data_IF_127332486837
#
_entry.id   IF_127332486837
#
_cell.length_a   1.000
_cell.length_b   1.000
_cell.length_c   1.000
_cell.angle_alpha   90.00
_cell.angle_beta   90.00
_cell.angle_gamma   90.00
#
_symmetry.space_group_name_H-M   'P 1'
#
loop_
_entity.id
_entity.type
_entity.pdbx_description
1 polymer ?
#
# COMPACT_ATOMS: atom_id res chain seq x y z
N UNK A 1 -2.66 -18.46 -11.16
CA UNK A 1 -1.75 -17.28 -11.92
C UNK A 1 -0.49 -17.61 -11.45
N UNK A 2 0.55 -17.44 -12.54
CA UNK A 2 1.69 -17.74 -12.71
C UNK A 2 2.82 -16.65 -11.41
N UNK A 3 3.43 -16.90 -10.44
CA UNK A 3 4.34 -15.85 -9.81
C UNK A 3 5.36 -15.22 -11.18
N UNK A 4 5.78 -13.92 -10.28
CA UNK A 4 6.55 -13.17 -11.67
C UNK A 4 7.85 -12.76 -10.52
N UNK A 5 8.76 -12.31 -10.97
CA UNK A 5 10.01 -11.38 -10.24
C UNK A 5 9.64 -10.26 -11.31
N UNK A 6 9.83 -8.96 -10.49
CA UNK A 6 9.82 -7.68 -11.19
C UNK A 6 11.09 -7.32 -10.94
N UNK A 7 11.59 -6.20 -11.52
CA UNK A 7 12.98 -5.85 -11.90
C UNK A 7 13.37 -4.76 -10.19
N UNK A 8 14.41 -4.75 -10.04
CA UNK A 8 14.67 -4.09 -8.83
C UNK A 8 15.70 -3.26 -9.59
N UNK A 9 15.21 -2.01 -8.43
CA UNK A 9 16.14 -0.85 -8.41
C UNK A 9 16.36 -0.61 -7.22
N UNK A 10 17.99 0.27 -6.89
CA UNK A 10 18.28 0.17 -5.29
C UNK A 10 17.93 1.97 -5.10
N UNK A 11 17.98 2.44 -3.72
CA UNK A 11 17.66 3.45 -3.02
C UNK A 11 18.20 4.58 -4.04
N UNK A 12 19.46 4.53 -4.03
CA UNK A 12 20.28 5.26 -4.60
C UNK A 12 19.60 6.15 -6.23
N UNK A 13 19.73 5.22 -6.73
CA UNK A 13 19.07 5.31 -8.02
C UNK A 13 17.90 6.06 -8.41
N UNK A 14 16.89 5.08 -7.25
CA UNK A 14 15.83 5.19 -7.21
C UNK A 14 15.77 7.15 -7.09
N UNK A 15 15.96 7.45 -5.58
CA UNK A 15 15.77 8.68 -5.51
C UNK A 15 16.52 9.75 -6.54
N UNK A 16 17.72 9.72 -7.45
CA UNK A 16 18.46 10.26 -8.15
C UNK A 16 17.42 10.71 -9.52
N UNK A 17 16.64 9.21 -9.71
CA UNK A 17 15.82 9.67 -10.35
C UNK A 17 14.32 10.47 -10.24
N UNK A 18 13.59 10.37 -8.76
CA UNK A 18 12.57 11.15 -8.43
C UNK A 18 13.57 12.68 -8.46
N UNK A 19 14.66 13.03 -8.23
CA UNK A 19 15.05 14.43 -7.68
C UNK A 19 14.96 14.65 -9.45
N UNK A 20 15.75 14.74 -9.98
CA UNK A 20 15.72 14.71 -11.59
C UNK A 20 14.25 15.02 -12.35
N UNK A 21 13.69 14.11 -12.24
CA UNK A 21 12.39 13.94 -12.91
C UNK A 21 11.02 15.23 -12.07
N UNK A 22 11.42 15.64 -11.18
CA UNK A 22 10.63 16.80 -10.31
C UNK A 22 11.05 17.77 -10.52
N UNK A 23 12.59 18.28 -10.87
CA UNK A 23 13.49 19.17 -11.22
C UNK A 23 12.94 19.55 -12.91
N UNK A 24 13.45 18.54 -13.68
CA UNK A 24 12.59 18.85 -15.07
C UNK A 24 10.79 18.81 -14.93
N UNK A 25 10.17 18.67 -14.17
CA UNK A 25 9.04 18.50 -13.95
C UNK A 25 8.52 20.25 -13.42
N UNK A 26 9.62 20.86 -12.43
CA UNK A 26 9.44 22.65 -12.26
C UNK A 26 10.14 23.22 -13.17
N UNK A 27 10.89 22.85 -13.77
CA UNK A 27 11.50 23.74 -14.96
C UNK A 27 10.33 23.51 -16.49
N UNK A 28 10.05 22.89 -17.06
CA UNK A 28 9.49 22.18 -18.44
C UNK A 28 7.78 22.67 -18.02
N UNK A 29 7.41 21.99 -17.05
CA UNK A 29 6.01 21.69 -16.86
C UNK A 29 5.53 20.26 -17.11
N UNK A 30 5.85 19.01 -17.62
CA UNK A 30 6.01 18.18 -17.79
C UNK A 30 6.87 16.84 -17.07
N UNK A 31 6.32 15.65 -16.66
CA UNK A 31 6.76 15.50 -16.28
C UNK A 31 7.49 13.80 -17.37
N UNK A 32 9.17 14.34 -17.07
CA UNK A 32 9.51 13.05 -18.53
C UNK A 32 9.93 12.59 -17.13
N UNK A 33 9.77 10.93 -17.63
CA UNK A 33 10.32 10.05 -16.90
C UNK A 33 11.28 9.28 -17.50
N UNK A 34 12.57 9.18 -17.10
CA UNK A 34 13.28 8.86 -18.50
C UNK A 34 13.17 7.36 -18.83
N UNK A 35 13.99 6.81 -19.89
CA UNK A 35 14.07 5.41 -20.41
C UNK A 35 14.83 5.22 -20.07
N UNK A 36 14.50 4.12 -18.79
CA UNK A 36 15.76 3.05 -18.68
C UNK A 36 16.81 3.48 -17.70
N UNK A 37 17.04 3.49 -16.33
CA UNK A 37 17.82 3.43 -15.67
C UNK A 37 19.15 2.08 -15.90
N UNK A 38 20.42 2.38 -15.95
CA UNK A 38 21.36 1.24 -16.56
C UNK A 38 21.50 0.69 -15.31
N UNK A 39 20.82 0.77 -14.31
CA UNK A 39 20.81 -0.25 -13.06
C UNK A 39 19.92 -1.27 -12.12
N UNK A 40 18.76 -1.14 -13.37
CA UNK A 40 17.96 -1.97 -13.32
C UNK A 40 18.23 -3.65 -13.57
N UNK A 41 17.81 -4.59 -12.64
CA UNK A 41 18.49 -5.90 -12.76
C UNK A 41 17.29 -6.97 -12.10
N UNK A 42 17.23 -8.21 -12.38
CA UNK A 42 16.32 -9.20 -12.03
C UNK A 42 16.86 -9.82 -11.10
N UNK A 43 16.00 -9.92 -9.90
CA UNK A 43 16.65 -10.84 -8.57
C UNK A 43 17.63 -11.99 -9.27
N UNK A 44 18.07 -12.76 -8.48
CA UNK A 44 18.63 -14.07 -8.82
C UNK A 44 18.04 -15.09 -8.09
N UNK A 45 16.57 -14.81 -8.58
CA UNK A 45 15.79 -15.96 -8.06
C UNK A 45 15.16 -16.97 -9.72
N UNK A 46 14.31 -18.18 -9.78
CA UNK A 46 13.78 -18.95 -10.10
C UNK A 46 12.36 -18.93 -10.98
N UNK A 47 12.17 -17.73 -10.50
CA UNK A 47 10.86 -16.64 -11.19
C UNK A 47 10.96 -16.36 -12.53
N UNK A 48 9.67 -16.79 -13.24
CA UNK A 48 9.24 -15.69 -14.48
C UNK A 48 9.91 -14.56 -14.66
N UNK A 49 10.80 -13.61 -15.06
CA UNK A 49 10.40 -12.61 -15.30
C UNK A 49 9.61 -12.01 -15.80
N UNK A 50 8.61 -11.03 -15.48
CA UNK A 50 7.57 -10.34 -16.03
C UNK A 50 8.10 -9.77 -17.39
N UNK A 51 7.44 -9.72 -18.29
CA UNK A 51 7.55 -9.24 -19.62
C UNK A 51 7.13 -7.72 -19.71
N UNK A 52 8.24 -7.05 -20.62
CA UNK A 52 7.65 -5.72 -20.76
C UNK A 52 6.48 -5.34 -21.17
N UNK A 53 5.70 -5.86 -22.22
CA UNK A 53 4.26 -6.09 -22.47
C UNK A 53 3.41 -5.50 -21.47
N UNK A 54 3.35 -6.99 -20.13
CA UNK A 54 3.39 -6.68 -18.87
C UNK A 54 2.94 -5.64 -18.02
N UNK A 55 4.31 -5.34 -18.19
CA UNK A 55 4.58 -3.91 -17.06
C UNK A 55 3.64 -2.70 -18.51
N UNK A 56 4.33 -2.77 -19.32
CA UNK A 56 3.46 -1.36 -19.64
C UNK A 56 1.14 -2.06 -19.99
N UNK A 57 1.63 -2.54 -19.88
CA UNK A 57 -0.16 -3.02 -20.16
C UNK A 57 -0.38 -2.71 -18.55
N UNK A 58 0.17 -2.89 -17.43
CA UNK A 58 -0.14 -2.25 -16.20
C UNK A 58 -0.39 -0.62 -16.17
N UNK A 59 0.94 -0.27 -16.56
CA UNK A 59 1.23 1.21 -16.64
C UNK A 59 -0.03 1.79 -17.49
N UNK A 60 -0.46 1.41 -18.42
CA UNK A 60 -1.54 1.73 -19.46
C UNK A 60 -3.01 1.78 -18.63
N UNK A 61 -2.87 0.65 -17.74
CA UNK A 61 -4.48 0.66 -16.80
C UNK A 61 -4.55 1.24 -16.03
N UNK A 62 -3.53 1.43 -15.24
CA UNK A 62 -3.15 2.48 -13.91
C UNK A 62 -3.26 4.04 -14.12
N UNK A 63 -2.60 4.44 -15.40
CA UNK A 63 -2.99 5.33 -16.29
C UNK A 63 -4.40 6.02 -16.10
N UNK A 64 -4.91 5.00 -17.18
CA UNK A 64 -6.88 5.34 -17.43
C UNK A 64 -7.22 5.54 -15.94
N UNK A 65 -7.62 4.67 -15.05
CA UNK A 65 -7.77 4.31 -13.34
C UNK A 65 -7.23 5.91 -13.10
N UNK A 66 -6.49 6.30 -13.23
CA UNK A 66 -6.04 7.46 -12.38
C UNK A 66 -6.59 9.30 -13.01
N UNK A 67 -6.84 9.04 -14.66
CA UNK A 67 -7.55 9.66 -15.63
C UNK A 67 -9.13 9.84 -14.62
N UNK A 68 -9.45 8.51 -14.69
CA UNK A 68 -10.96 8.13 -14.07
C UNK A 68 -11.18 9.18 -12.78
N UNK A 69 -10.42 9.43 -12.12
CA UNK A 69 -10.25 10.14 -11.03
C UNK A 69 -10.29 11.44 -10.74
N UNK A 70 -10.00 12.22 -11.66
CA UNK A 70 -9.75 13.57 -12.06
C UNK A 70 -7.99 13.76 -12.10
N UNK A 71 -6.98 12.34 -11.75
CA UNK A 71 -5.58 12.86 -12.20
C UNK A 71 -5.32 13.41 -13.62
N UNK A 72 -4.26 14.32 -13.68
CA UNK A 72 -3.69 14.20 -14.75
C UNK A 72 -4.39 15.88 -15.73
N UNK A 73 -5.83 16.29 -15.11
CA UNK A 73 -6.50 16.79 -15.85
C UNK A 73 -7.13 18.17 -14.90
N UNK A 74 -7.94 19.00 -15.11
CA UNK A 74 -8.46 19.88 -14.21
C UNK A 74 -9.27 19.79 -13.34
N UNK A 75 -10.00 18.25 -13.03
CA UNK A 75 -10.66 17.84 -12.38
C UNK A 75 -10.22 17.84 -11.18
N UNK A 76 -11.13 17.83 -10.08
CA UNK A 76 -11.38 17.45 -8.42
C UNK A 76 -10.33 16.05 -8.51
N UNK A 77 -9.24 15.47 -8.01
CA UNK A 77 -8.88 14.50 -7.81
C UNK A 77 -9.63 14.10 -6.95
N UNK A 78 -9.90 13.04 -6.80
CA UNK A 78 -10.90 11.23 -6.25
C UNK A 78 -9.78 10.90 -5.30
N UNK A 79 -9.16 11.13 -4.68
CA UNK A 79 -7.58 10.49 -4.26
C UNK A 79 -8.32 9.28 -3.20
N UNK A 80 -9.46 8.90 -2.50
CA UNK A 80 -9.60 7.69 -1.65
C UNK A 80 -10.37 6.76 -2.20
N UNK A 81 -11.05 7.12 -3.60
CA UNK A 81 -11.41 6.36 -4.39
C UNK A 81 -10.82 5.95 -5.40
N UNK A 82 -9.65 6.31 -5.86
CA UNK A 82 -8.17 5.79 -6.79
C UNK A 82 -7.67 4.87 -6.05
N UNK A 83 -7.24 5.39 -5.06
CA UNK A 83 -6.74 3.84 -4.16
C UNK A 83 -7.41 2.76 -3.95
N UNK A 84 -8.89 2.86 -3.75
CA UNK A 84 -9.75 1.96 -3.67
C UNK A 84 -9.99 0.92 -5.09
N UNK A 85 -10.06 1.75 -6.05
CA UNK A 85 -10.58 1.18 -7.60
C UNK A 85 -8.50 0.48 -7.79
N UNK A 86 -7.89 1.23 -7.40
CA UNK A 86 -6.56 0.81 -7.92
C UNK A 86 -5.90 -0.83 -7.21
N UNK A 87 -5.98 -0.82 -5.88
CA UNK A 87 -6.00 -1.84 -4.51
C UNK A 87 -5.85 -2.89 -5.51
N UNK A 88 -6.87 -3.42 -6.14
CA UNK A 88 -7.14 -4.74 -6.62
C UNK A 88 -6.49 -4.94 -7.92
N UNK A 89 -6.85 -3.54 -8.81
CA UNK A 89 -5.27 -3.79 -10.12
C UNK A 89 -4.37 -3.98 -10.32
N UNK A 90 -3.48 -3.48 -8.73
CA UNK A 90 -2.03 -3.80 -8.47
C UNK A 90 -1.99 -5.10 -7.97
N UNK A 91 -2.51 -5.83 -7.10
CA UNK A 91 -2.54 -6.87 -6.68
C UNK A 91 -2.37 -7.70 -7.61
N UNK A 92 -3.75 -7.67 -8.63
CA UNK A 92 -3.95 -8.84 -9.78
C UNK A 92 -2.83 -9.23 -10.81
N UNK A 93 -2.55 -7.65 -11.51
CA UNK A 93 -1.70 -7.77 -12.22
C UNK A 93 -0.10 -7.84 -11.71
N UNK A 94 0.18 -7.82 -11.07
CA UNK A 94 1.56 -8.26 -10.01
C UNK A 94 1.61 -9.35 -8.94
N UNK A 95 1.53 -10.62 -9.74
CA UNK A 95 1.61 -12.23 -9.37
C UNK A 95 2.90 -11.81 -8.56
N UNK A 96 3.25 -10.99 -7.57
CA UNK A 96 4.55 -11.12 -6.37
C UNK A 96 4.35 -12.21 -5.40
N UNK A 97 5.52 -13.16 -5.27
CA UNK A 97 5.26 -13.50 -4.45
C UNK A 97 5.71 -12.81 -3.13
N UNK A 98 5.07 -12.88 -1.89
CA UNK A 98 5.42 -12.39 -0.81
C UNK A 98 6.79 -11.82 -0.40
N UNK A 99 8.01 -12.76 -0.75
CA UNK A 99 9.47 -12.45 -0.32
C UNK A 99 9.47 -11.19 -1.32
N UNK A 100 8.89 -11.47 -2.89
CA UNK A 100 9.56 -10.38 -3.73
C UNK A 100 8.98 -8.93 -3.04
N UNK A 101 7.57 -8.71 -2.92
CA UNK A 101 6.71 -7.67 -2.23
C UNK A 101 7.16 -7.35 -1.01
N UNK A 102 8.37 -7.97 -0.51
CA UNK A 102 8.87 -7.19 0.87
C UNK A 102 10.22 -6.61 0.48
N UNK A 103 10.70 -6.87 -0.54
CA UNK A 103 12.12 -5.90 -1.25
C UNK A 103 11.07 -4.48 -1.34
N UNK A 104 12.42 -3.70 -1.10
CA UNK A 104 11.73 -2.16 -1.28
C UNK A 104 12.48 -2.07 -2.79
N UNK A 105 13.51 -2.78 -3.43
CA UNK A 105 13.97 -2.58 -4.31
C UNK A 105 13.14 -2.91 -5.91
N UNK A 106 11.72 -3.29 -5.67
CA UNK A 106 10.78 -3.98 -6.67
C UNK A 106 9.75 -2.71 -6.45
N UNK A 107 9.53 -1.91 -5.39
CA UNK A 107 8.96 -0.96 -5.46
C UNK A 107 9.51 0.48 -5.75
N UNK A 108 11.02 0.61 -6.00
CA UNK A 108 11.47 1.71 -6.00
C UNK A 108 11.23 1.80 -7.65
N UNK A 109 11.49 0.29 -8.36
CA UNK A 109 11.33 0.12 -9.45
C UNK A 109 9.87 0.79 -10.75
N UNK A 110 8.93 -0.22 -9.93
CA UNK A 110 7.85 0.09 -10.11
C UNK A 110 7.22 1.73 -9.68
N UNK A 111 7.72 2.36 -9.00
CA UNK A 111 7.10 3.91 -8.09
C UNK A 111 7.85 4.85 -9.27
N UNK A 112 9.29 4.93 -9.46
CA UNK A 112 10.38 6.19 -9.80
C UNK A 112 10.49 5.68 -11.13
N UNK A 113 10.42 4.33 -11.96
CA UNK A 113 10.86 4.34 -13.24
C UNK A 113 9.20 4.05 -14.49
N UNK A 114 8.21 3.09 -13.26
CA UNK A 114 7.23 3.13 -14.32
C UNK A 114 6.01 3.85 -14.12
N UNK A 115 5.83 4.10 -12.68
CA UNK A 115 4.50 4.97 -12.73
C UNK A 115 4.83 6.13 -11.84
N UNK A 116 6.13 7.22 -11.80
CA UNK A 116 6.31 8.12 -11.16
C UNK A 116 5.15 9.36 -11.30
N UNK A 117 4.82 9.48 -12.62
CA UNK A 117 3.80 10.65 -12.75
C UNK A 117 2.49 10.48 -11.71
N UNK A 118 1.98 9.01 -12.20
CA UNK A 118 0.71 8.73 -11.29
C UNK A 118 1.33 8.88 -9.71
N UNK A 119 2.40 8.49 -9.20
CA UNK A 119 3.01 8.58 -7.77
C UNK A 119 2.43 10.24 -7.57
N UNK A 120 3.48 10.88 -8.09
CA UNK A 120 3.22 12.43 -8.15
C UNK A 120 2.08 13.56 -8.41
N UNK A 121 1.12 12.79 -8.87
CA UNK A 121 -0.32 13.11 -9.07
C UNK A 121 -0.89 12.77 -7.76
N UNK A 122 -0.90 11.61 -6.80
CA UNK A 122 -1.44 10.78 -5.94
C UNK A 122 -1.05 11.71 -4.59
N UNK A 123 0.53 11.92 -4.56
CA UNK A 123 1.50 13.00 -3.65
C UNK A 123 2.19 13.91 -4.66
N UNK A 124 2.06 15.36 -4.73
CA UNK A 124 2.85 16.16 -4.74
C UNK A 124 3.96 15.81 -4.29
N UNK A 125 5.13 16.16 -4.97
CA UNK A 125 6.54 16.16 -4.67
C UNK A 125 6.75 17.24 -3.42
N UNK A 126 7.26 16.91 -1.49
CA UNK A 126 7.73 17.38 -0.70
C UNK A 126 8.99 17.04 -0.67
N UNK A 127 9.93 17.79 -0.36
CA UNK A 127 11.83 17.38 0.42
C UNK A 127 11.57 16.87 1.67
N UNK A 128 10.43 16.84 2.59
CA UNK A 128 10.75 15.78 3.81
C UNK A 128 10.87 14.81 3.49
N UNK A 129 11.82 14.25 4.51
CA UNK A 129 11.63 12.75 4.68
C UNK A 129 10.81 12.12 4.72
N UNK A 130 9.33 12.35 5.40
CA UNK A 130 8.40 11.53 5.57
C UNK A 130 7.86 11.51 3.93
N UNK A 131 7.84 12.44 3.31
CA UNK A 131 7.25 12.21 1.84
C UNK A 131 7.99 11.10 0.47
N UNK A 132 9.26 11.69 0.97
CA UNK A 132 10.44 10.63 -0.04
C UNK A 132 9.63 9.35 0.18
N UNK A 133 9.35 8.48 1.52
CA UNK A 133 9.08 7.40 1.83
C UNK A 133 7.82 6.62 0.31
N UNK A 134 6.90 7.63 0.64
CA UNK A 134 6.19 7.33 -0.58
C UNK A 134 6.89 6.86 -2.33
N UNK A 135 7.72 7.22 -2.63
CA UNK A 135 8.22 7.43 -4.04
C UNK A 135 9.45 5.74 -3.76
N UNK A 136 10.38 5.48 -2.69
CA UNK A 136 11.44 4.77 -2.36
C UNK A 136 11.08 4.09 -0.74
N UNK A 137 12.37 3.30 -1.14
CA UNK A 137 13.09 2.59 0.00
C UNK A 137 12.09 2.12 1.18
N UNK A 138 10.91 1.89 0.71
CA UNK A 138 9.88 1.39 1.92
C UNK A 138 8.76 0.66 1.23
N UNK A 139 8.53 -0.34 1.43
CA UNK A 139 7.59 -1.75 0.64
C UNK A 139 5.82 -1.43 1.16
N UNK A 140 5.78 -0.70 2.60
CA UNK A 140 4.39 -0.70 2.93
C UNK A 140 4.20 0.75 2.80
N UNK A 141 4.97 1.80 2.71
CA UNK A 141 4.74 3.67 2.80
C UNK A 141 4.53 4.02 1.47
N UNK A 142 5.50 3.21 0.28
CA UNK A 142 5.89 3.33 -1.18
C UNK A 142 4.24 3.33 -1.25
N UNK A 143 3.97 4.60 -2.58
CA UNK A 143 2.56 4.63 -2.86
C UNK A 143 1.96 3.26 -3.95
N UNK A 144 2.70 2.26 -4.45
CA UNK A 144 2.14 0.95 -4.82
C UNK A 144 2.18 -0.33 -4.10
N UNK A 145 3.03 -0.06 -3.75
CA UNK A 145 3.74 -1.05 -3.03
C UNK A 145 2.79 -1.26 -1.39
N UNK A 146 2.31 -0.37 -0.78
CA UNK A 146 0.58 -0.16 -0.01
C UNK A 146 -0.43 -0.63 -0.31
N UNK A 147 -0.49 -0.64 -1.97
CA UNK A 147 -1.72 -0.93 -2.24
C UNK A 147 -1.69 -2.42 -2.73
N UNK A 148 -0.72 -2.83 -3.19
CA UNK A 148 -0.47 -4.60 -2.76
C UNK A 148 -0.62 -4.64 -1.64
N UNK A 149 0.35 -4.78 -0.96
CA UNK A 149 0.45 -5.32 0.72
C UNK A 149 -1.00 -5.18 1.31
N UNK A 150 -1.99 -3.75 1.22
CA UNK A 150 -3.28 -3.59 1.24
C UNK A 150 -4.11 -4.92 1.06
N UNK A 151 -4.22 -5.43 -0.39
CA UNK A 151 -4.74 -6.39 -0.68
C UNK A 151 -4.41 -7.91 -0.36
N UNK A 152 -3.09 -7.81 -0.62
CA UNK A 152 -2.56 -9.64 0.32
C UNK A 152 -3.45 -9.53 1.08
N UNK A 153 -3.35 -8.59 2.40
CA UNK A 153 -4.13 -9.26 3.68
C UNK A 153 -5.29 -9.07 4.02
N UNK A 154 -5.94 -8.09 3.72
CA UNK A 154 -7.75 -8.12 3.18
C UNK A 154 -8.41 -8.54 2.04
N UNK A 155 -8.00 -8.78 1.04
CA UNK A 155 -8.69 -9.26 0.05
C UNK A 155 -9.43 -8.01 -0.77
N UNK A 156 -10.81 -8.58 -0.81
CA UNK A 156 -12.16 -7.55 -1.15
C UNK A 156 -12.46 -6.53 -0.10
N UNK A 157 -12.05 -6.81 1.17
CA UNK A 157 -12.24 -5.96 2.59
C UNK A 157 -10.88 -4.46 2.15
N UNK A 158 -9.96 -4.99 1.37
CA UNK A 158 -9.56 -3.81 1.76
C UNK A 158 -9.74 -2.40 0.68
N UNK A 159 -10.99 -2.36 0.00
CA UNK A 159 -12.01 -1.15 -0.11
C UNK A 159 -12.66 -0.49 1.18
N UNK A 160 -13.15 -1.79 2.02
CA UNK A 160 -13.72 -0.47 2.88
C UNK A 160 -12.50 0.17 4.08
N UNK A 161 -10.82 -0.17 4.24
CA UNK A 161 -9.76 0.34 4.42
C UNK A 161 -9.63 2.26 4.25
N UNK A 162 -9.57 2.99 4.93
CA UNK A 162 -8.91 3.72 4.88
C UNK A 162 -7.38 3.90 4.76
N UNK A 163 -6.37 4.56 4.21
CA UNK A 163 -5.12 5.13 4.08
C UNK A 163 -4.58 4.82 5.57
N UNK A 164 -4.98 6.10 6.69
CA UNK A 164 -4.83 6.33 7.37
C UNK A 164 -4.99 4.69 8.89
N UNK A 165 -6.11 3.92 8.47
CA UNK A 165 -5.74 2.72 8.87
C UNK A 165 -4.83 1.71 8.81
N UNK A 166 -4.86 1.82 7.31
CA UNK A 166 -3.44 0.91 6.74
C UNK A 166 -2.53 1.20 7.48
N UNK A 167 -2.13 2.26 7.50
CA UNK A 167 -0.63 3.12 8.26
C UNK A 167 -0.43 2.60 9.75
N UNK A 168 -1.77 2.60 10.18
CA UNK A 168 -1.77 2.27 11.67
C UNK A 168 -1.91 0.92 11.65
N UNK A 169 -2.32 -0.02 10.70
CA UNK A 169 -2.61 -1.28 10.95
C UNK A 169 -0.95 -1.97 10.58
N UNK A 170 -0.41 -1.39 9.62
CA UNK A 170 0.76 -2.13 8.87
C UNK A 170 2.08 -1.55 9.48
N UNK A 171 2.15 -0.25 10.22
CA UNK A 171 3.32 0.08 11.17
C UNK A 171 3.48 -0.56 12.83
N UNK A 172 2.90 -1.64 12.89
CA UNK A 172 2.62 -2.99 13.57
C UNK A 172 3.09 -3.96 13.33
N UNK A 173 3.98 -4.22 13.61
CA UNK A 173 5.42 -5.38 13.02
C UNK A 173 4.26 -6.97 13.54
N UNK A 174 3.74 -7.45 14.48
CA UNK A 174 2.81 -8.26 14.76
C UNK A 174 2.13 -8.85 14.16
N UNK A 175 1.02 -7.97 14.09
CA UNK A 175 -0.33 -7.81 13.52
C UNK A 175 -0.37 -8.14 11.84
N UNK A 176 0.70 -7.22 11.49
CA UNK A 176 0.43 -6.76 9.91
C UNK A 176 2.00 -8.18 9.49
N UNK A 177 2.31 -9.49 10.66
CA UNK A 177 3.01 -10.55 10.08
C UNK A 177 2.21 -11.30 9.45
N UNK A 178 0.96 -11.26 9.80
CA UNK A 178 -0.14 -11.82 9.55
C UNK A 178 -1.22 -11.95 8.55
N UNK A 179 -1.56 -12.13 7.32
CA UNK A 179 -2.67 -12.13 6.41
C UNK A 179 -3.86 -12.23 7.31
N UNK A 180 -4.35 -13.80 8.13
CA UNK A 180 -5.36 -14.32 8.07
C UNK A 180 -5.84 -13.45 9.64
N UNK A 181 -4.33 -13.18 10.38
CA UNK A 181 -4.86 -11.86 11.76
C UNK A 181 -5.12 -10.84 11.28
N UNK A 182 -4.60 -10.11 10.43
CA UNK A 182 -4.55 -9.07 9.90
C UNK A 182 -6.47 -8.88 9.39
N UNK A 183 -6.87 -9.77 8.64
CA UNK A 183 -8.32 -10.17 7.90
C UNK A 183 -9.27 -9.77 9.01
N UNK A 184 -9.06 -10.86 9.84
CA UNK A 184 -10.18 -11.15 10.78
C UNK A 184 -10.60 -9.86 11.78
N UNK A 185 -9.15 -9.26 11.99
CA UNK A 185 -9.18 -8.13 12.61
C UNK A 185 -9.73 -6.65 12.55
N UNK A 186 -9.38 -6.28 11.07
CA UNK A 186 -9.98 -5.56 10.24
C UNK A 186 -11.74 -6.20 9.52
N UNK A 187 -11.75 -7.00 9.55
CA UNK A 187 -13.48 -7.75 9.65
C UNK A 187 -14.37 -7.33 10.10
N UNK A 188 -13.49 -8.12 12.02
CA UNK A 188 -14.35 -7.63 12.79
C UNK A 188 -14.46 -6.15 13.30
N UNK A 189 -13.28 -5.42 12.79
CA UNK A 189 -13.49 -3.70 13.45
C UNK A 189 -14.79 -3.21 12.35
N UNK A 190 -14.56 -3.66 10.93
CA UNK A 190 -15.68 -3.17 10.21
C UNK A 190 -16.88 -3.61 10.44
N UNK A 191 -17.46 -4.63 10.40
CA UNK A 191 -18.51 -4.94 11.17
C UNK A 191 -18.87 -4.15 12.32
N UNK A 192 -18.25 -3.95 13.24
CA UNK A 192 -18.81 -3.32 14.95
C UNK A 192 -18.53 -2.20 14.71
N UNK A 193 -17.62 -1.39 13.70
CA UNK A 193 -17.93 0.25 13.69
C UNK A 193 -18.99 0.48 12.64
N UNK A 194 -19.39 0.02 12.21
CA UNK A 194 -20.46 0.40 10.81
C UNK A 194 -20.45 2.04 10.77
N UNK A 195 -21.89 2.60 11.14
CA UNK A 195 -21.89 4.18 10.38
C UNK A 195 -22.22 4.64 11.85
N UNK A 196 -22.39 3.98 13.25
CA UNK A 196 -22.52 4.40 14.11
C UNK A 196 -21.17 5.57 14.73
N UNK A 197 -20.04 5.20 14.60
CA UNK A 197 -18.61 5.47 15.35
C UNK A 197 -18.48 7.12 14.97
N UNK A 198 -18.65 8.11 15.82
CA UNK A 198 -18.06 9.45 15.57
C UNK A 198 -16.83 9.74 14.63
N UNK A 199 -15.74 8.59 14.91
CA UNK A 199 -14.57 8.73 14.45
C UNK A 199 -13.93 7.60 14.11
N UNK A 200 -14.32 7.01 12.98
CA UNK A 200 -14.00 5.38 12.32
C UNK A 200 -12.01 5.48 12.77
N UNK A 201 -11.74 6.38 11.99
CA UNK A 201 -9.85 6.50 12.50
C UNK A 201 -9.57 7.01 13.40
N UNK A 202 -9.96 7.56 14.52
CA UNK A 202 -9.46 7.24 15.75
C UNK A 202 -9.75 6.40 16.49
N UNK A 203 -11.14 5.36 16.52
CA UNK A 203 -11.58 4.66 16.85
C UNK A 203 -10.18 3.24 16.35
N UNK A 204 -10.29 3.14 15.33
CA UNK A 204 -9.07 2.21 14.64
C UNK A 204 -7.69 2.45 15.16
N UNK A 205 -7.26 3.79 15.36
CA UNK A 205 -6.04 3.98 15.86
C UNK A 205 -5.76 3.30 17.64
N UNK A 206 -7.28 3.77 17.77
CA UNK A 206 -7.50 3.52 19.46
C UNK A 206 -6.79 1.35 19.69
N UNK A 207 -8.11 1.07 18.53
CA UNK A 207 -7.74 -0.49 18.63
C UNK A 207 -6.95 -1.34 18.14
N UNK A 208 -5.98 -0.27 17.39
CA UNK A 208 -4.65 -0.87 17.19
C UNK A 208 -3.64 -0.56 17.93
N UNK A 209 -3.75 0.27 19.04
CA UNK A 209 -2.91 0.43 19.43
C UNK A 209 -3.40 -0.25 20.96
N UNK A 210 -4.28 -0.35 20.91
CA UNK A 210 -4.87 -1.76 22.38
C UNK A 210 -4.15 -3.01 22.28
N UNK A 211 -4.44 -3.55 21.17
CA UNK A 211 -3.66 -4.55 20.31
C UNK A 211 -2.23 -4.89 20.10
N UNK A 212 -1.70 -3.81 19.98
CA UNK A 212 -0.59 -4.10 20.08
C UNK A 212 0.60 -3.99 21.93
N UNK A 213 -0.63 -3.35 22.48
CA UNK A 213 -0.26 -3.93 24.17
C UNK A 213 -0.54 -5.44 24.28
N UNK A 214 -1.62 -6.19 23.69
CA UNK A 214 -1.87 -7.52 24.04
C UNK A 214 -1.23 -7.97 23.62
N UNK A 215 -0.34 -7.75 22.32
CA UNK A 215 0.47 -8.83 21.42
C UNK A 215 1.75 -9.07 22.04
N UNK A 216 2.00 -7.97 23.04
CA UNK A 216 3.21 -8.51 24.17
C UNK A 216 3.31 -9.10 25.13
N UNK A 217 2.21 -9.94 25.31
CA UNK A 217 1.61 -10.66 26.12
C UNK A 217 1.17 -11.90 25.63
N UNK A 218 0.13 -11.92 24.95
CA UNK A 218 -0.41 -12.93 23.95
C UNK A 218 0.19 -13.34 22.53
N UNK A 219 0.42 -14.57 22.17
CA UNK A 219 0.77 -14.70 20.62
C UNK A 219 -0.71 -14.93 20.47
N UNK A 220 -1.09 -13.92 19.58
CA UNK A 220 -2.30 -14.53 18.60
C UNK A 220 -1.66 -15.38 17.71
N UNK A 221 -0.67 -16.37 17.03
CA UNK A 221 -0.45 -16.92 15.97
C UNK A 221 -1.13 -18.17 17.00
N UNK A 222 -1.28 -18.57 18.48
CA UNK A 222 -1.14 -19.91 19.21
C UNK A 222 -2.35 -19.96 19.81
N UNK A 223 -3.26 -18.47 19.41
CA UNK A 223 -4.66 -19.00 19.77
C UNK A 223 -5.44 -19.21 18.81
N UNK A 224 -6.46 -20.50 19.27
CA UNK A 224 -7.39 -20.92 18.20
C UNK A 224 -8.22 -20.29 17.82
N UNK A 225 -8.51 -19.91 16.48
CA UNK A 225 -9.34 -19.30 15.89
C UNK A 225 -10.46 -18.52 16.32
N UNK A 226 -11.11 -19.60 17.00
CA UNK A 226 -12.97 -19.12 17.66
C UNK A 226 -12.31 -18.22 18.91
N UNK A 227 -11.32 -18.54 19.99
CA UNK A 227 -10.89 -17.60 20.72
C UNK A 227 -10.48 -16.27 20.39
N UNK A 228 -9.20 -16.50 19.37
CA UNK A 228 -8.88 -15.47 18.89
C UNK A 228 -10.29 -14.08 18.34
N UNK A 229 -11.01 -14.68 17.56
CA UNK A 229 -12.38 -14.09 17.20
C UNK A 229 -12.95 -13.14 18.65
N UNK A 230 -13.68 -14.11 19.59
CA UNK A 230 -13.99 -13.73 20.34
C UNK A 230 -13.42 -12.79 21.11
N UNK A 231 -11.86 -12.91 21.61
CA UNK A 231 -11.42 -11.91 22.48
C UNK A 231 -11.21 -10.70 21.60
N UNK A 232 -10.43 -10.80 20.35
CA UNK A 232 -11.10 -9.34 19.27
C UNK A 232 -12.53 -8.85 19.86
N UNK A 233 -13.44 -9.51 19.20
CA UNK A 233 -14.56 -8.65 19.27
C UNK A 233 -15.38 -8.10 20.70
N UNK A 234 -14.53 -8.58 22.23
CA UNK A 234 -14.57 -8.20 23.46
C UNK A 234 -13.94 -6.24 23.02
N UNK A 235 -12.26 -7.02 23.02
CA UNK A 235 -11.59 -6.14 22.97
C UNK A 235 -12.12 -4.53 22.11
N UNK A 236 -12.17 -5.00 20.69
CA UNK A 236 -13.24 -3.71 19.64
C UNK A 236 -13.94 -3.40 19.96
N UNK A 237 -14.97 -4.20 20.62
CA UNK A 237 -16.37 -3.50 21.22
C UNK A 237 -16.14 -2.79 22.58
N UNK A 238 -14.83 -2.83 23.15
CA UNK A 238 -14.67 -1.81 24.59
C UNK A 238 -14.11 -0.46 24.08
N UNK A 239 -13.17 -0.69 22.94
CA UNK A 239 -12.98 0.49 22.43
C UNK A 239 -14.18 1.28 21.49
N UNK A 240 -15.18 0.65 20.92
CA UNK A 240 -16.00 1.55 19.88
C UNK A 240 -17.27 1.94 20.94
N UNK A 241 -17.41 1.55 22.17
CA UNK A 241 -17.90 2.00 23.31
C UNK A 241 -17.70 3.30 23.20
N UNK A 242 -16.72 3.45 23.45
CA UNK A 242 -16.43 5.08 23.82
C UNK A 242 -16.49 6.30 22.72
N UNK A 243 -17.16 5.67 21.47
CA UNK A 243 -16.87 6.40 20.04
C UNK A 243 -18.18 5.97 19.89
N UNK A 244 -19.27 5.83 20.34
CA UNK A 244 -20.85 5.20 19.63
C UNK A 244 -21.48 6.98 20.29
N UNK A 245 -22.30 7.34 19.49
CA UNK A 245 -23.29 8.30 19.73
C UNK A 245 -23.86 8.71 20.86
#
# INVERSE_FOLDING_TARGET
>A
MQLVALPYLDKIHAEKLVERTVKDMKSSGYIYVPEYSPKVYFPDTPLAQISAEAIDSLRMRVVETAQQYGFGSNEKNEYSAFDKALTPIIYHRLPLPVNEAKSPNVWNYLTTTVLLDVALWRFPFEEKISTLRRYYNDSLRNTFGRLWWRYHHLGELASSMGEDEFENLFGRSSIAGNPEISHLLFSIFDELAGTTVKSRMKSFREVATLLRFYSTTISFEALPRNELERNLRVWISGVLAKYRK
#
